data_IF_624860189284
#
_entry.id   IF_624860189284
#
_cell.length_a   1.000
_cell.length_b   1.000
_cell.length_c   1.000
_cell.angle_alpha   90.00
_cell.angle_beta   90.00
_cell.angle_gamma   90.00
#
_symmetry.space_group_name_H-M   'P 1'
#
loop_
_entity.id
_entity.type
_entity.pdbx_description
1 polymer ?
#
# COMPACT_ATOMS: atom_id res chain seq x y z
N UNK A 1 13.64 17.90 45.73
CA UNK A 1 12.66 17.35 45.10
C UNK A 1 12.11 16.96 44.15
N UNK A 2 12.10 15.65 43.02
CA UNK A 2 11.53 16.02 41.98
C UNK A 2 9.88 16.21 42.35
N UNK A 3 9.39 16.57 41.46
CA UNK A 3 7.71 17.29 41.32
C UNK A 3 7.51 15.87 40.87
N UNK A 4 6.10 14.99 41.51
CA UNK A 4 5.58 13.56 41.73
C UNK A 4 4.61 14.00 40.23
N UNK A 5 4.31 15.30 40.16
CA UNK A 5 3.21 15.73 39.33
C UNK A 5 3.85 15.38 37.67
N UNK A 6 5.56 15.64 37.74
CA UNK A 6 5.93 15.51 36.39
C UNK A 6 6.02 14.09 35.78
N UNK A 7 6.58 13.55 37.00
CA UNK A 7 6.27 12.00 36.46
C UNK A 7 5.35 11.05 36.08
N UNK A 8 4.17 11.51 37.32
CA UNK A 8 2.98 10.74 36.68
C UNK A 8 2.50 11.31 34.72
N UNK A 9 2.66 12.70 34.81
CA UNK A 9 2.59 13.28 33.19
C UNK A 9 3.46 12.83 32.30
N UNK A 10 4.69 12.02 32.93
CA UNK A 10 5.42 11.49 31.97
C UNK A 10 4.91 10.07 31.96
N UNK A 11 4.32 9.57 32.25
CA UNK A 11 4.04 8.07 32.54
C UNK A 11 2.42 8.27 32.07
N UNK A 12 1.47 8.65 32.31
CA UNK A 12 0.57 9.25 31.33
C UNK A 12 0.81 9.32 29.67
N UNK A 13 1.78 9.87 29.02
CA UNK A 13 2.33 10.39 28.14
C UNK A 13 2.63 9.00 27.41
N UNK A 14 3.26 8.26 28.27
CA UNK A 14 4.46 6.44 27.63
C UNK A 14 3.27 6.00 27.59
N UNK A 15 2.34 6.12 28.96
CA UNK A 15 1.03 5.12 27.92
C UNK A 15 0.30 5.14 26.79
N UNK A 16 0.29 6.67 26.83
CA UNK A 16 -0.42 6.91 25.18
C UNK A 16 0.75 6.40 24.26
N UNK A 17 1.81 6.75 24.01
CA UNK A 17 2.76 6.07 23.29
C UNK A 17 3.19 4.92 23.14
N UNK A 18 2.62 3.92 24.16
CA UNK A 18 2.60 2.29 23.80
C UNK A 18 1.56 1.98 22.55
N UNK A 19 2.58 1.63 21.71
CA UNK A 19 2.01 0.59 20.50
C UNK A 19 1.09 -0.34 20.96
N UNK A 20 -0.26 -0.04 20.69
CA UNK A 20 -1.05 -1.60 21.43
C UNK A 20 -0.60 -2.28 20.21
N UNK A 21 -1.29 -3.14 20.03
CA UNK A 21 -1.19 -4.89 19.11
C UNK A 21 -2.93 -3.91 17.75
N UNK A 22 -3.53 -3.73 18.72
CA UNK A 22 -5.15 -2.74 17.84
C UNK A 22 -5.03 -1.67 17.01
N UNK A 23 -4.01 -1.00 17.76
CA UNK A 23 -3.12 -0.11 17.04
C UNK A 23 -2.52 0.11 15.48
N UNK A 24 -1.58 -0.99 15.88
CA UNK A 24 -0.39 -1.12 14.47
C UNK A 24 -1.26 -2.34 13.64
N UNK A 25 -2.04 -3.07 13.96
CA UNK A 25 -3.33 -3.61 13.21
C UNK A 25 -3.71 -2.94 12.50
N UNK A 26 -4.58 -1.82 13.39
CA UNK A 26 -5.37 -0.60 12.30
C UNK A 26 -4.73 0.16 11.21
N UNK A 27 -3.18 0.72 11.96
CA UNK A 27 -2.37 1.06 11.01
C UNK A 27 -2.15 0.48 9.39
N UNK A 28 -1.94 -1.34 9.83
CA UNK A 28 -1.53 -2.10 8.94
C UNK A 28 -2.33 -2.19 7.96
N UNK A 29 -3.98 -1.97 8.34
CA UNK A 29 -4.96 -2.19 7.23
C UNK A 29 -5.50 -0.52 6.74
N UNK A 30 -5.25 0.25 7.01
CA UNK A 30 -5.27 1.45 6.66
C UNK A 30 -4.66 1.25 5.36
N UNK A 31 -2.60 1.20 5.41
CA UNK A 31 -1.80 0.94 4.63
C UNK A 31 -2.06 0.26 3.62
N UNK A 32 -2.84 -0.60 3.79
CA UNK A 32 -2.89 -2.00 3.17
C UNK A 32 -3.79 -1.30 2.13
N UNK A 33 -4.97 -0.42 2.41
CA UNK A 33 -6.28 0.13 1.76
C UNK A 33 -5.46 1.11 0.98
N UNK A 34 -5.05 2.25 1.20
CA UNK A 34 -4.74 3.15 0.80
C UNK A 34 -3.76 2.54 -0.84
N UNK A 35 -2.84 1.64 -0.59
CA UNK A 35 -2.15 0.69 -1.63
C UNK A 35 -3.28 0.43 -2.51
N UNK A 36 -4.26 -0.27 -2.12
CA UNK A 36 -5.07 -0.96 -2.79
C UNK A 36 -5.66 0.08 -4.06
N UNK A 37 -6.02 1.29 -3.09
CA UNK A 37 -7.09 2.24 -3.72
C UNK A 37 -5.81 2.64 -4.89
N UNK A 38 -4.67 2.89 -4.87
CA UNK A 38 -3.58 3.55 -5.52
C UNK A 38 -3.19 2.91 -6.93
N UNK A 39 -3.04 1.51 -6.76
CA UNK A 39 -2.97 0.45 -7.51
C UNK A 39 -4.28 0.28 -8.48
N UNK A 40 -5.51 0.47 -7.59
CA UNK A 40 -6.86 -0.05 -8.56
C UNK A 40 -6.89 1.42 -9.64
N UNK A 41 -7.11 2.76 -9.02
CA UNK A 41 -6.61 4.24 -9.55
C UNK A 41 -5.61 3.94 -10.80
N UNK A 42 -4.79 3.42 -10.44
CA UNK A 42 -3.68 3.44 -11.99
C UNK A 42 -3.74 2.10 -12.79
N UNK A 43 -4.93 0.81 -12.21
CA UNK A 43 -5.66 0.20 -13.14
C UNK A 43 -6.49 0.54 -14.25
N UNK A 44 -7.31 0.97 -13.61
CA UNK A 44 -8.34 2.08 -14.26
C UNK A 44 -8.22 2.81 -14.87
N UNK A 45 -6.76 3.86 -14.60
CA UNK A 45 -6.58 4.62 -15.22
C UNK A 45 -5.70 3.77 -17.01
N UNK A 46 -5.18 2.82 -16.81
CA UNK A 46 -4.19 2.01 -17.52
C UNK A 46 -5.89 1.20 -18.52
N UNK A 47 -6.59 1.06 -17.83
CA UNK A 47 -7.73 0.41 -18.59
C UNK A 47 -8.71 1.31 -19.79
N UNK A 48 -8.71 2.80 -19.24
CA UNK A 48 -9.27 3.61 -19.49
C UNK A 48 -8.91 4.22 -21.06
N UNK A 49 -6.79 4.40 -20.77
CA UNK A 49 -5.90 4.74 -21.43
C UNK A 49 -6.07 3.52 -22.36
N UNK A 50 -6.16 2.55 -22.66
CA UNK A 50 -5.94 1.28 -23.93
C UNK A 50 -7.62 1.26 -24.03
N UNK A 51 -8.62 1.49 -23.67
CA UNK A 51 -9.68 1.10 -24.23
C UNK A 51 -10.40 1.14 -25.84
N UNK A 52 -9.40 2.22 -26.81
CA UNK A 52 -9.58 2.61 -27.80
C UNK A 52 -8.85 1.27 -28.61
N UNK A 53 -7.97 0.75 -28.24
CA UNK A 53 -7.09 -0.54 -28.82
C UNK A 53 -8.16 -1.70 -28.96
N UNK A 54 -9.22 -1.68 -27.90
CA UNK A 54 -9.92 -3.17 -27.78
C UNK A 54 -11.10 -3.25 -28.23
N UNK A 55 -11.41 -2.61 -29.37
CA UNK A 55 -12.39 -2.32 -29.94
C UNK A 55 -13.71 -2.96 -30.50
N UNK A 56 -13.22 -4.46 -29.50
CA UNK A 56 -14.61 -5.92 -30.46
C UNK A 56 -14.52 -6.44 -29.08
N UNK A 57 -14.23 -6.58 -27.69
CA UNK A 57 -14.01 -6.94 -26.98
C UNK A 57 -15.45 -7.17 -25.68
N UNK A 58 -15.94 -7.87 -25.16
CA UNK A 58 -16.98 -7.93 -24.14
C UNK A 58 -17.07 -7.70 -22.85
N UNK A 59 -18.15 -6.37 -22.48
CA UNK A 59 -17.35 -5.51 -21.27
C UNK A 59 -17.33 -6.69 -20.38
N UNK A 60 -17.95 -7.78 -19.79
CA UNK A 60 -17.50 -9.01 -19.16
C UNK A 60 -15.96 -9.46 -19.10
N UNK A 61 -15.50 -9.64 -20.14
CA UNK A 61 -14.19 -10.54 -20.26
C UNK A 61 -13.73 -8.66 -19.86
N UNK A 62 -13.68 -7.40 -19.75
CA UNK A 62 -12.42 -7.15 -19.34
C UNK A 62 -13.20 -6.76 -17.61
N UNK A 63 -14.31 -7.11 -16.83
CA UNK A 63 -14.72 -6.83 -15.54
C UNK A 63 -13.86 -8.28 -15.12
N UNK A 64 -13.57 -9.93 -15.72
CA UNK A 64 -13.22 -10.66 -15.28
C UNK A 64 -11.87 -10.47 -15.58
N UNK A 65 -11.58 -9.72 -16.53
CA UNK A 65 -9.73 -9.22 -16.49
C UNK A 65 -9.42 -8.14 -15.31
N UNK A 66 -10.18 -7.24 -15.29
CA UNK A 66 -10.13 -6.62 -14.07
C UNK A 66 -10.14 -7.18 -12.30
N UNK A 67 -11.03 -8.01 -12.31
CA UNK A 67 -10.91 -8.84 -11.43
C UNK A 67 -9.69 -9.59 -11.06
N UNK A 68 -9.43 -10.17 -12.02
CA UNK A 68 -8.28 -10.93 -12.24
C UNK A 68 -6.98 -10.10 -12.06
N UNK A 69 -7.07 -9.06 -12.22
CA UNK A 69 -5.82 -7.96 -11.74
C UNK A 69 -6.11 -7.53 -10.06
N UNK A 70 -7.15 -7.47 -9.99
CA UNK A 70 -7.34 -7.42 -8.37
C UNK A 70 -6.67 -8.17 -7.62
N UNK A 71 -6.84 -9.57 -7.61
CA UNK A 71 -6.32 -10.77 -7.18
C UNK A 71 -4.76 -10.65 -6.99
N UNK A 72 -4.14 -9.77 -8.05
CA UNK A 72 -2.49 -10.09 -8.19
C UNK A 72 -2.42 -8.95 -7.37
N UNK A 73 -2.90 -7.47 -7.50
CA UNK A 73 -2.93 -6.71 -6.52
C UNK A 73 -3.00 -6.69 -5.05
N UNK A 74 -3.99 -7.65 -4.62
CA UNK A 74 -3.84 -8.33 -3.10
C UNK A 74 -2.79 -8.85 -2.71
N UNK A 75 -2.60 -9.83 -3.59
CA UNK A 75 -1.07 -10.48 -3.52
C UNK A 75 0.19 -10.13 -3.40
N UNK A 76 0.10 -8.52 -3.70
CA UNK A 76 1.17 -7.67 -3.96
C UNK A 76 1.50 -6.86 -2.75
N UNK A 77 0.07 -6.23 -2.53
CA UNK A 77 -0.03 -5.22 -1.19
C UNK A 77 0.64 -6.86 -0.05
N UNK A 78 -0.18 -7.68 0.37
CA UNK A 78 0.15 -8.70 1.59
C UNK A 78 1.82 -8.93 1.17
N UNK A 79 2.23 -8.77 -0.08
CA UNK A 79 4.09 -8.92 0.35
C UNK A 79 4.42 -7.69 0.66
N UNK A 80 4.04 -6.94 0.53
CA UNK A 80 4.55 -5.11 0.58
C UNK A 80 4.51 -4.88 1.71
N UNK A 81 3.40 -5.82 2.70
CA UNK A 81 3.24 -5.50 4.22
C UNK A 81 3.86 -6.67 4.98
N UNK A 82 4.71 -7.45 4.64
CA UNK A 82 4.88 -8.48 5.46
C UNK A 82 6.26 -8.17 6.20
N UNK A 83 6.94 -7.02 6.37
CA UNK A 83 7.48 -6.43 7.25
C UNK A 83 7.20 -6.04 8.39
N UNK A 84 5.70 -5.28 7.82
CA UNK A 84 4.95 -4.35 9.08
C UNK A 84 4.08 -6.00 9.84
N UNK A 85 3.83 -6.54 9.27
CA UNK A 85 3.31 -8.24 9.87
C UNK A 85 4.67 -8.50 11.36
N UNK A 86 5.84 -8.78 10.22
CA UNK A 86 6.83 -8.77 11.22
C UNK A 86 7.00 -8.41 12.17
N UNK A 87 6.20 -6.70 12.23
CA UNK A 87 7.11 -5.90 13.26
C UNK A 87 5.12 -6.28 14.75
N UNK A 88 5.04 -6.84 14.64
CA UNK A 88 3.69 -7.32 15.41
C UNK A 88 4.38 -7.97 16.57
N UNK A 89 5.95 -8.57 16.05
CA UNK A 89 6.45 -9.70 17.34
C UNK A 89 7.65 -8.73 17.94
N UNK A 90 7.32 -7.14 18.08
CA UNK A 90 8.86 -6.49 18.41
C UNK A 90 7.97 -5.22 18.66
N UNK A 91 7.96 -4.76 20.24
CA UNK A 91 7.64 -3.49 20.37
C UNK A 91 8.74 -2.15 19.89
N UNK A 92 9.94 -2.98 19.65
CA UNK A 92 10.75 -1.70 19.28
C UNK A 92 11.05 -1.52 17.50
N UNK A 93 10.18 -2.44 16.87
CA UNK A 93 9.90 -2.48 15.60
C UNK A 93 8.77 -2.04 15.38
N UNK A 94 7.55 -2.05 15.99
CA UNK A 94 6.17 -0.92 16.20
C UNK A 94 6.44 0.36 16.55
N UNK A 95 7.56 0.56 17.34
CA UNK A 95 8.31 2.55 17.00
C UNK A 95 8.67 2.95 15.93
N UNK A 96 9.00 2.17 15.08
CA UNK A 96 10.31 2.11 13.67
C UNK A 96 9.17 3.08 12.74
N UNK A 97 8.19 3.61 13.27
CA UNK A 97 6.62 3.88 12.46
C UNK A 97 7.35 4.27 10.38
N UNK A 98 8.67 5.65 10.83
CA UNK A 98 9.58 5.95 9.67
C UNK A 98 9.52 4.90 8.47
N UNK A 99 10.34 3.96 9.15
CA UNK A 99 10.66 2.75 8.26
C UNK A 99 9.71 2.00 7.47
N UNK A 100 8.95 1.92 8.18
CA UNK A 100 7.33 1.25 7.24
C UNK A 100 6.68 2.54 6.23
N UNK A 101 6.64 3.72 6.47
CA UNK A 101 6.35 4.69 5.37
C UNK A 101 7.33 4.83 4.51
N UNK A 102 8.49 4.90 5.12
CA UNK A 102 9.87 4.53 3.44
C UNK A 102 9.66 3.81 2.43
N UNK A 103 9.57 2.65 3.44
CA UNK A 103 9.48 1.23 2.43
C UNK A 103 8.19 1.26 1.96
N UNK A 104 6.99 1.68 2.45
CA UNK A 104 5.54 1.22 1.53
C UNK A 104 5.92 2.57 0.54
N UNK A 105 6.35 4.03 0.97
CA UNK A 105 6.36 5.06 0.04
C UNK A 105 7.59 4.45 -1.14
N UNK A 106 8.35 4.32 -1.37
CA UNK A 106 9.49 3.42 -1.92
C UNK A 106 8.53 1.93 -2.93
N UNK A 107 8.15 0.92 -2.62
CA UNK A 107 7.50 -0.16 -2.81
C UNK A 107 5.89 0.40 -3.90
N UNK A 108 5.83 1.23 -3.51
CA UNK A 108 4.42 2.12 -4.43
C UNK A 108 5.04 2.72 -5.21
N UNK A 109 6.10 3.39 -5.08
CA UNK A 109 6.61 4.19 -6.23
C UNK A 109 7.44 2.90 -7.33
N UNK A 110 8.14 2.55 -7.36
CA UNK A 110 8.67 1.45 -7.75
C UNK A 110 7.24 0.43 -8.85
N UNK A 111 6.19 -0.04 -7.71
CA UNK A 111 5.00 -0.68 -8.57
C UNK A 111 4.68 0.42 -9.69
N UNK A 112 4.23 1.54 -9.28
CA UNK A 112 3.71 2.70 -9.86
C UNK A 112 4.71 2.92 -10.91
N UNK A 113 5.58 2.76 -11.24
CA UNK A 113 6.69 3.29 -12.26
C UNK A 113 6.67 1.95 -12.95
N UNK A 114 7.12 0.36 -12.64
CA UNK A 114 7.06 -0.56 -13.45
C UNK A 114 5.73 -0.56 -14.27
N UNK A 115 4.33 0.14 -13.59
CA UNK A 115 2.72 0.10 -14.42
C UNK A 115 3.00 0.87 -15.57
N UNK A 116 3.47 2.07 -15.03
CA UNK A 116 3.29 3.13 -16.03
C UNK A 116 4.37 2.93 -17.05
N UNK A 117 5.63 2.49 -16.94
CA UNK A 117 6.89 2.03 -18.02
C UNK A 117 6.12 1.21 -18.76
N UNK A 118 5.34 -0.18 -18.35
CA UNK A 118 4.28 -0.88 -19.36
C UNK A 118 3.66 -0.27 -20.65
N UNK A 119 2.97 0.80 -20.11
CA UNK A 119 2.29 1.98 -20.94
C UNK A 119 3.26 2.41 -22.37
N UNK A 120 4.21 2.74 -21.72
CA UNK A 120 4.97 3.37 -23.04
C UNK A 120 5.68 2.47 -23.51
N UNK A 121 5.78 1.08 -23.08
CA UNK A 121 6.51 0.31 -23.82
C UNK A 121 5.47 -0.33 -25.00
N UNK A 122 4.07 -0.57 -24.37
CA UNK A 122 2.94 -1.24 -25.61
C UNK A 122 2.91 -0.10 -26.66
N UNK A 123 2.88 1.16 -26.34
CA UNK A 123 2.40 2.23 -26.98
C UNK A 123 3.51 2.30 -28.36
N UNK A 124 4.81 2.45 -27.99
CA UNK A 124 6.41 2.81 -28.87
C UNK A 124 6.04 1.54 -30.00
N UNK A 125 6.12 0.44 -29.36
CA UNK A 125 5.83 -0.88 -30.20
C UNK A 125 4.85 -0.97 -31.37
N UNK A 126 3.59 -0.30 -30.76
CA UNK A 126 2.19 -0.32 -31.98
C UNK A 126 2.59 0.99 -32.96
N UNK A 127 3.47 1.62 -32.67
CA UNK A 127 3.93 2.92 -33.80
C UNK A 127 5.61 2.37 -34.82
N UNK A 128 6.15 1.12 -34.22
CA UNK A 128 7.29 0.96 -35.45
C UNK A 128 7.04 -0.48 -36.16
#
# INVERSE_FOLDING_TARGET
>A
MANPDALSQQRASNRLLQPTVKSHLAYTLLCALVMMVMLSLLRLALLVYNREMILDTPASTFLEAFANGLRFDIRLVVYLLIPLLLALFSVRAMAARGFFRFWLTLASSIALFLGLMEMDFYREFHQR
#
